data_IF_687433289766
#
_entry.id   IF_687433289766
#
_cell.length_a   1.000
_cell.length_b   1.000
_cell.length_c   1.000
_cell.angle_alpha   90.00
_cell.angle_beta   90.00
_cell.angle_gamma   90.00
#
_symmetry.space_group_name_H-M   'P 1'
#
loop_
_entity.id
_entity.type
_entity.pdbx_description
1 polymer ?
#
# COMPACT_ATOMS: atom_id res chain seq x y z
N UNK A 1 6.10 5.56 -2.08
CA UNK A 1 5.74 4.66 -1.30
C UNK A 1 4.50 3.83 -1.50
N UNK A 2 3.61 4.40 -1.72
CA UNK A 2 1.79 3.68 -2.27
C UNK A 2 2.39 2.64 -3.18
N UNK A 3 3.32 3.05 -4.25
CA UNK A 3 3.62 2.02 -5.21
C UNK A 3 4.28 0.85 -4.60
N UNK A 4 5.56 0.93 -3.97
CA UNK A 4 6.04 -0.02 -3.26
C UNK A 4 5.32 -0.86 -2.12
N UNK A 5 4.31 0.01 -1.45
CA UNK A 5 3.85 -1.13 -0.61
C UNK A 5 2.61 -1.70 -1.47
N UNK A 6 1.99 -1.67 -2.39
CA UNK A 6 1.18 -1.88 -3.33
C UNK A 6 1.76 -3.10 -4.11
N UNK A 7 3.02 -2.96 -4.91
CA UNK A 7 3.61 -3.98 -5.42
C UNK A 7 4.39 -5.14 -4.38
N UNK A 8 4.70 -4.38 -3.31
CA UNK A 8 5.22 -5.43 -2.57
C UNK A 8 3.86 -6.42 -2.11
N UNK A 9 2.74 -6.02 -1.79
CA UNK A 9 1.68 -6.80 -1.49
C UNK A 9 1.03 -7.97 -2.63
N UNK A 10 1.51 -7.13 -4.20
CA UNK A 10 0.85 -7.94 -5.17
C UNK A 10 1.88 -9.29 -5.03
N UNK A 11 2.85 -8.85 -5.03
CA UNK A 11 4.23 -9.71 -4.83
C UNK A 11 3.72 -10.84 -4.02
N UNK A 12 3.44 -10.66 -2.81
CA UNK A 12 3.24 -11.61 -1.57
C UNK A 12 1.53 -12.11 -1.84
N UNK A 13 0.56 -11.50 -2.64
CA UNK A 13 -0.32 -12.41 -2.82
C UNK A 13 -0.12 -13.58 -4.14
N UNK A 14 0.79 -12.93 -5.22
CA UNK A 14 0.52 -13.59 -6.74
C UNK A 14 2.46 -14.23 -6.85
N UNK A 15 2.84 -13.88 -5.45
CA UNK A 15 3.80 -15.10 -5.91
C UNK A 15 4.42 -15.88 -4.45
N UNK A 16 4.24 -15.38 -3.71
CA UNK A 16 4.50 -16.10 -1.99
C UNK A 16 3.90 -17.14 -1.61
N UNK A 17 2.24 -16.83 -1.82
CA UNK A 17 1.17 -17.63 -1.50
C UNK A 17 0.94 -18.71 -2.67
N UNK A 18 0.97 -18.70 -4.14
CA UNK A 18 1.11 -19.88 -4.78
C UNK A 18 2.20 -20.73 -4.50
N UNK A 19 3.63 -20.05 -3.88
CA UNK A 19 5.00 -20.85 -3.76
C UNK A 19 4.73 -21.81 -2.69
N UNK A 20 4.13 -20.88 -1.15
CA UNK A 20 3.41 -21.70 -0.37
C UNK A 20 2.65 -22.79 -0.65
N UNK A 21 1.68 -22.50 -1.14
CA UNK A 21 0.76 -23.84 -1.37
C UNK A 21 1.01 -24.85 -2.52
N UNK A 22 1.85 -25.05 -3.61
CA UNK A 22 1.95 -25.43 -5.00
C UNK A 22 3.17 -25.82 -4.77
N UNK A 23 4.20 -25.49 -3.80
CA UNK A 23 6.08 -25.87 -3.88
C UNK A 23 6.00 -26.49 -2.23
N UNK A 24 4.88 -26.19 -1.03
CA UNK A 24 5.68 -26.38 0.06
C UNK A 24 6.39 -25.18 0.77
N UNK A 25 6.70 -24.14 0.26
CA UNK A 25 7.75 -23.07 0.51
C UNK A 25 7.54 -21.95 1.81
N UNK A 26 7.06 -22.58 2.45
CA UNK A 26 6.73 -21.41 4.00
C UNK A 26 7.60 -19.95 3.53
N UNK A 27 8.84 -20.45 3.59
CA UNK A 27 9.70 -19.73 4.01
C UNK A 27 9.55 -17.95 2.84
N UNK A 28 9.59 -18.13 1.85
CA UNK A 28 8.91 -16.91 0.74
C UNK A 28 7.96 -16.02 1.32
N UNK A 29 6.84 -16.70 2.48
CA UNK A 29 5.75 -15.76 2.47
C UNK A 29 6.47 -15.25 3.79
N UNK A 30 7.33 -15.89 4.59
CA UNK A 30 7.95 -15.28 5.84
C UNK A 30 8.45 -13.97 5.43
N UNK A 31 9.41 -14.00 4.52
CA UNK A 31 10.32 -12.72 3.92
C UNK A 31 9.65 -12.08 3.28
N UNK A 32 9.08 -12.24 2.32
CA UNK A 32 8.05 -11.28 1.65
C UNK A 32 6.92 -10.70 2.44
N UNK A 33 6.27 -11.51 3.42
CA UNK A 33 5.68 -10.70 4.62
C UNK A 33 6.24 -9.81 5.28
N UNK A 34 7.55 -9.99 5.61
CA UNK A 34 7.90 -9.37 6.73
C UNK A 34 8.44 -7.91 5.98
N UNK A 35 9.02 -7.66 4.81
CA UNK A 35 8.99 -6.90 3.91
C UNK A 35 8.24 -5.81 4.09
N UNK A 36 7.00 -6.63 3.29
CA UNK A 36 5.48 -5.74 3.16
C UNK A 36 4.82 -5.50 4.65
N UNK A 37 5.28 -6.05 5.41
CA UNK A 37 4.50 -5.35 6.89
C UNK A 37 5.54 -3.93 7.24
N UNK A 38 6.53 -4.34 7.51
CA UNK A 38 7.59 -3.24 7.15
C UNK A 38 7.13 -1.86 6.57
N UNK A 39 7.10 -2.26 5.20
CA UNK A 39 6.48 -1.07 4.01
C UNK A 39 5.30 -0.44 4.05
N UNK A 40 4.20 -1.37 4.75
CA UNK A 40 2.57 -0.92 4.99
C UNK A 40 3.00 0.06 6.27
N UNK A 41 3.84 -0.11 7.66
CA UNK A 41 3.86 0.70 8.57
C UNK A 41 4.21 2.20 8.09
N UNK A 42 5.54 2.16 7.29
CA UNK A 42 5.89 3.27 6.34
C UNK A 42 5.09 3.74 5.43
N UNK A 43 4.31 3.27 4.94
CA UNK A 43 3.36 3.51 3.80
C UNK A 43 2.17 4.18 5.00
N UNK A 44 1.52 3.74 6.52
CA UNK A 44 0.76 4.98 7.33
C UNK A 44 1.61 5.85 7.86
N UNK A 45 2.51 5.67 8.63
CA UNK A 45 3.26 6.88 9.17
C UNK A 45 3.57 8.10 7.84
N UNK A 46 4.22 7.82 6.68
CA UNK A 46 4.14 8.96 5.59
C UNK A 46 2.84 9.06 5.13
N UNK A 47 1.66 8.11 5.38
CA UNK A 47 0.07 8.91 5.00
C UNK A 47 -0.34 9.92 6.17
N UNK A 48 0.29 9.66 7.46
CA UNK A 48 -0.27 10.71 8.63
C UNK A 48 0.53 11.97 8.48
N UNK A 49 1.50 12.10 8.35
CA UNK A 49 2.74 12.95 8.31
C UNK A 49 1.91 13.82 6.43
N UNK A 50 1.75 13.38 5.75
CA UNK A 50 1.36 13.93 4.79
C UNK A 50 -0.16 14.49 5.02
N UNK A 51 -0.80 14.24 5.73
CA UNK A 51 -2.29 14.33 6.33
C UNK A 51 -2.17 15.73 7.02
N UNK A 52 -0.57 15.75 7.61
CA UNK A 52 -0.80 16.90 8.36
C UNK A 52 -0.09 18.01 7.79
N UNK A 53 1.41 18.01 6.57
CA UNK A 53 1.88 18.97 5.70
C UNK A 53 0.98 19.55 4.69
N UNK A 54 0.26 18.86 4.22
CA UNK A 54 -0.89 18.97 3.20
C UNK A 54 -2.01 18.89 3.31
N UNK A 55 -2.83 20.17 2.68
CA UNK A 55 -3.96 19.88 2.50
C UNK A 55 -5.34 19.25 1.84
N UNK A 56 -4.72 18.16 2.36
CA UNK A 56 -5.74 16.65 1.67
C UNK A 56 -6.72 16.98 2.09
N UNK A 57 -7.96 16.22 0.63
CA UNK A 57 -9.25 16.05 1.62
C UNK A 57 -9.81 15.41 2.62
N UNK A 58 -10.41 15.75 3.60
CA UNK A 58 -11.10 14.33 4.56
C UNK A 58 -11.45 13.26 4.50
N UNK A 59 -12.03 13.00 3.20
CA UNK A 59 -12.24 11.44 2.39
C UNK A 59 -10.85 10.82 2.19
N UNK A 60 -9.18 11.37 1.98
CA UNK A 60 -8.22 11.00 1.57
C UNK A 60 -7.77 10.03 2.44
N UNK A 61 -7.74 10.79 4.14
CA UNK A 61 -7.36 9.57 5.21
C UNK A 61 -7.72 8.47 5.19
N UNK A 62 -9.07 8.37 5.65
CA UNK A 62 -9.56 6.76 5.55
C UNK A 62 -9.50 6.09 3.67
N UNK A 63 -9.67 6.69 2.78
CA UNK A 63 -9.48 5.82 1.46
C UNK A 63 -7.99 6.06 1.46
N UNK A 64 -6.96 6.10 2.06
CA UNK A 64 -5.50 5.75 1.87
C UNK A 64 -5.46 4.73 2.81
N UNK A 65 -5.59 4.49 3.84
CA UNK A 65 -5.92 3.62 4.94
C UNK A 65 -6.26 2.52 4.42
N UNK A 66 -8.03 2.33 3.81
CA UNK A 66 -9.04 1.33 3.43
C UNK A 66 -8.09 0.99 2.08
N UNK A 67 -7.84 1.65 1.33
CA UNK A 67 -6.25 1.59 0.18
C UNK A 67 -5.73 0.10 0.36
N UNK A 68 -4.83 0.55 1.66
CA UNK A 68 -3.24 -0.05 1.74
C UNK A 68 -4.12 -1.30 1.98
N UNK A 69 -5.31 -1.91 2.65
CA UNK A 69 -5.92 -3.15 2.85
C UNK A 69 -6.19 -4.05 1.89
N UNK A 70 -6.13 -3.28 0.49
CA UNK A 70 -6.52 -4.02 -0.63
C UNK A 70 -5.74 -3.99 -1.72
N UNK A 71 -4.75 -5.04 -2.65
CA UNK A 71 -3.92 -5.03 -3.22
C UNK A 71 -3.56 -3.99 -4.44
N UNK A 72 -4.85 -3.32 -4.79
CA UNK A 72 -4.42 -2.52 -5.98
C UNK A 72 -5.39 -0.96 -5.14
N UNK A 73 -5.56 -0.67 -4.46
CA UNK A 73 -5.81 0.17 -3.25
C UNK A 73 -4.92 0.91 -3.19
N UNK A 74 -3.70 0.88 -3.34
CA UNK A 74 -2.51 2.07 -2.97
C UNK A 74 -2.30 3.08 -4.16
N UNK A 75 -2.25 2.26 -5.06
CA UNK A 75 -2.25 2.43 -6.54
C UNK A 75 -3.23 3.36 -7.14
N UNK A 76 -4.92 3.32 -7.00
CA UNK A 76 -6.10 3.76 -7.38
C UNK A 76 -5.78 5.25 -6.52
N UNK A 77 -5.63 5.16 -4.64
CA UNK A 77 -5.52 6.26 -4.05
C UNK A 77 -4.43 7.30 -4.59
N UNK A 78 -3.16 7.26 -5.19
CA UNK A 78 -2.22 7.89 -5.34
C UNK A 78 -2.77 8.88 -6.64
N UNK A 79 -3.39 7.77 -7.42
CA UNK A 79 -4.08 8.95 -8.55
C UNK A 79 -5.34 9.25 -8.92
N UNK A 80 -6.41 9.12 -7.60
CA UNK A 80 -7.27 10.04 -6.92
C UNK A 80 -6.85 10.98 -6.08
N UNK A 81 -5.65 11.23 -5.25
CA UNK A 81 -5.20 12.07 -4.72
C UNK A 81 -4.24 13.04 -5.66
N UNK A 82 -3.39 12.79 -6.45
CA UNK A 82 -3.41 13.17 -7.63
C UNK A 82 -3.89 14.14 -8.49
N UNK A 83 -5.20 13.56 -8.98
CA UNK A 83 -6.59 14.07 -9.64
C UNK A 83 -7.15 15.02 -8.64
N UNK A 84 -6.95 15.21 -7.41
CA UNK A 84 -7.72 16.03 -6.39
C UNK A 84 -6.86 17.43 -6.66
N UNK A 85 -5.30 17.31 -6.40
CA UNK A 85 -4.71 17.82 -6.05
C UNK A 85 -4.30 18.85 -6.86
N UNK A 86 -4.51 18.12 -8.14
CA UNK A 86 -4.40 19.18 -9.87
C UNK A 86 -5.26 19.53 -9.82
N UNK A 87 -6.46 19.56 -9.59
CA UNK A 87 -7.51 19.99 -9.80
C UNK A 87 -7.92 21.26 -8.53
N UNK A 88 -7.30 21.57 -7.37
CA UNK A 88 -6.88 22.77 -6.76
C UNK A 88 -6.12 23.91 -7.06
N UNK A 89 -4.76 23.35 -7.96
CA UNK A 89 -3.91 24.34 -8.58
C UNK A 89 -4.45 25.07 -9.96
#
# INVERSE_FOLDING_TARGET
>A
MGYLEGTSFLLLLCIAMPLKYMMGIAEAVTYIGMAHGGLFIAYILMLLIATTKIKMPLWAMPAGVLGSFLPLGPFIFDHLLKKNLNKKA
#
